data_IF_036547701213
#
_entry.id   IF_036547701213
#
_cell.length_a   1.000
_cell.length_b   1.000
_cell.length_c   1.000
_cell.angle_alpha   90.00
_cell.angle_beta   90.00
_cell.angle_gamma   90.00
#
_symmetry.space_group_name_H-M   'P 1'
#
loop_
_entity.id
_entity.type
_entity.pdbx_description
1 polymer ?
#
# COMPACT_ATOMS: atom_id res chain seq x y z
N UNK A 1 -24.30 -26.60 4.50
CA UNK A 1 -23.44 -25.74 5.02
C UNK A 1 -22.44 -25.18 3.90
N UNK A 2 -22.64 -24.11 3.40
CA UNK A 2 -21.51 -23.21 2.06
C UNK A 2 -20.11 -23.32 2.80
N UNK A 3 -19.29 -24.25 2.29
CA UNK A 3 -17.60 -24.15 2.14
C UNK A 3 -17.16 -22.35 1.65
N UNK A 4 -16.82 -21.90 2.98
CA UNK A 4 -16.35 -20.78 2.57
C UNK A 4 -14.41 -21.10 2.06
N UNK A 5 -14.60 -20.92 0.59
CA UNK A 5 -13.13 -21.19 -0.25
C UNK A 5 -12.70 -19.89 0.43
N UNK A 6 -10.92 -20.68 1.01
CA UNK A 6 -9.84 -20.11 1.32
C UNK A 6 -9.31 -18.67 0.25
N UNK A 7 -9.74 -17.20 0.97
CA UNK A 7 -9.56 -16.31 -0.37
C UNK A 7 -8.20 -16.02 -0.59
N UNK A 8 -7.21 -16.98 -1.56
CA UNK A 8 -6.00 -16.46 -1.98
C UNK A 8 -5.30 -15.46 -1.48
N UNK A 9 -4.44 -15.20 -0.65
CA UNK A 9 -3.68 -14.28 -0.11
C UNK A 9 -3.09 -13.21 -1.46
N UNK A 10 -3.72 -11.89 -1.21
CA UNK A 10 -3.72 -10.81 -2.27
C UNK A 10 -1.99 -10.77 -3.04
N UNK A 11 -1.33 -11.22 -3.88
CA UNK A 11 -0.45 -10.95 -4.40
C UNK A 11 0.33 -9.60 -4.67
N UNK A 12 1.31 -8.82 -4.66
CA UNK A 12 1.78 -7.68 -4.37
C UNK A 12 2.74 -7.89 -5.51
N UNK A 13 2.77 -6.95 -6.53
CA UNK A 13 4.30 -6.08 -7.46
C UNK A 13 5.24 -5.62 -6.83
N UNK A 14 6.27 -5.74 -6.61
CA UNK A 14 7.13 -5.20 -6.10
C UNK A 14 8.52 -4.93 -7.86
N UNK A 15 8.87 -3.54 -8.11
CA UNK A 15 10.63 -3.46 -8.97
C UNK A 15 11.44 -4.64 -8.14
N UNK A 16 12.77 -4.41 -8.91
CA UNK A 16 14.08 -5.20 -8.34
C UNK A 16 14.62 -4.48 -7.15
N UNK A 17 14.24 -3.37 -7.04
CA UNK A 17 14.68 -2.52 -6.22
C UNK A 17 13.35 -2.40 -4.74
N UNK A 18 12.84 -2.69 -4.92
CA UNK A 18 11.69 -3.56 -3.77
C UNK A 18 10.41 -2.35 -3.59
N UNK A 19 10.49 -1.25 -4.63
CA UNK A 19 9.27 -0.71 -4.81
C UNK A 19 7.93 -0.64 -4.85
N UNK A 20 6.60 -0.92 -4.63
CA UNK A 20 5.97 -0.80 -4.54
C UNK A 20 5.54 -0.48 -6.26
N UNK A 21 5.17 -1.52 -6.99
CA UNK A 21 4.62 -0.96 -8.35
C UNK A 21 3.14 -0.70 -8.20
N UNK A 22 2.26 0.12 -8.61
CA UNK A 22 1.14 0.46 -8.50
C UNK A 22 0.45 0.64 -9.57
N UNK A 23 0.66 -0.10 -10.37
CA UNK A 23 0.28 -0.56 -11.70
C UNK A 23 0.94 -1.21 -12.74
N UNK A 24 0.54 -2.82 -13.28
CA UNK A 24 1.83 -3.67 -14.00
C UNK A 24 1.63 -3.42 -15.54
N UNK A 25 2.56 -3.07 -16.29
CA UNK A 25 2.16 -3.00 -17.97
C UNK A 25 2.72 -4.58 -18.40
N UNK A 26 2.12 -4.91 -19.10
CA UNK A 26 2.46 -6.46 -20.15
C UNK A 26 3.51 -6.04 -20.40
N UNK A 27 4.25 -5.28 -20.94
CA UNK A 27 6.32 -4.80 -21.01
C UNK A 27 6.87 -4.89 -19.89
N UNK A 28 6.56 -4.60 -18.88
CA UNK A 28 7.37 -4.74 -17.73
C UNK A 28 8.09 -6.53 -16.98
N UNK A 29 9.21 -6.54 -17.45
CA UNK A 29 9.94 -8.13 -17.16
C UNK A 29 10.24 -8.42 -15.82
N UNK A 30 10.46 -7.02 -15.24
CA UNK A 30 11.37 -7.15 -13.84
C UNK A 30 10.18 -7.04 -12.69
N UNK A 31 9.06 -7.33 -12.79
CA UNK A 31 8.14 -7.70 -11.57
C UNK A 31 8.21 -8.77 -10.52
N UNK A 32 8.89 -8.82 -9.64
CA UNK A 32 8.73 -9.51 -8.18
C UNK A 32 7.76 -9.08 -7.47
N UNK A 33 6.56 -10.46 -7.71
CA UNK A 33 5.22 -11.04 -6.93
C UNK A 33 5.25 -11.63 -5.30
N UNK A 34 5.06 -10.91 -4.92
CA UNK A 34 5.25 -11.36 -3.09
C UNK A 34 3.78 -11.92 -2.65
N UNK A 35 3.92 -12.85 -1.31
CA UNK A 35 2.51 -12.53 -0.89
C UNK A 35 2.44 -11.53 0.03
N UNK A 36 1.10 -10.76 -0.02
CA UNK A 36 0.72 -9.38 1.21
C UNK A 36 0.98 -10.03 2.26
N UNK A 37 1.71 -9.32 2.96
CA UNK A 37 2.15 -9.22 4.28
C UNK A 37 1.97 -7.42 5.06
N UNK A 38 2.29 -7.86 6.48
CA UNK A 38 2.33 -6.93 7.30
C UNK A 38 3.37 -5.95 7.52
N UNK A 39 3.82 -5.00 7.30
CA UNK A 39 5.33 -4.46 7.88
C UNK A 39 4.97 -3.13 8.53
N UNK A 40 5.87 -3.11 9.92
CA UNK A 40 6.29 -1.32 10.68
C UNK A 40 7.29 -0.78 9.97
N UNK A 41 7.12 0.63 10.03
CA UNK A 41 8.07 1.04 9.23
C UNK A 41 7.63 2.75 9.84
N UNK A 42 8.84 3.40 9.65
CA UNK A 42 8.38 5.19 9.40
C UNK A 42 8.32 5.41 7.87
N UNK A 43 7.17 5.72 7.26
CA UNK A 43 6.51 6.58 6.15
C UNK A 43 6.91 8.02 6.23
N UNK A 44 7.59 8.86 5.27
CA UNK A 44 7.56 10.33 4.98
C UNK A 44 6.60 10.51 3.66
N UNK A 45 5.43 11.09 3.98
CA UNK A 45 4.42 11.77 2.43
C UNK A 45 5.44 12.66 2.17
N UNK A 46 5.35 12.57 0.67
CA UNK A 46 6.93 12.67 -0.36
C UNK A 46 5.96 13.90 -1.17
N UNK A 47 4.50 14.13 -1.54
CA UNK A 47 3.53 14.43 -2.55
C UNK A 47 2.30 13.84 -3.18
N UNK A 48 1.81 14.17 -4.20
CA UNK A 48 0.86 13.46 -4.95
C UNK A 48 0.69 13.72 -5.94
N UNK A 49 0.32 12.34 -6.70
CA UNK A 49 0.19 12.55 -8.27
C UNK A 49 -1.21 11.98 -9.08
N UNK A 50 -2.03 12.44 -9.67
CA UNK A 50 -3.33 12.54 -10.04
C UNK A 50 -3.42 11.20 -11.99
N UNK A 51 -3.31 10.53 -11.42
CA UNK A 51 -4.23 10.10 -12.83
C UNK A 51 -5.37 10.49 -13.73
N UNK A 52 -5.72 9.51 -14.55
CA UNK A 52 -7.26 10.19 -14.97
C UNK A 52 -8.42 9.66 -14.30
N UNK A 53 -7.98 8.47 -13.48
CA UNK A 53 -9.52 8.22 -12.53
C UNK A 53 -9.24 7.97 -11.41
N UNK A 54 -7.69 8.65 -10.37
CA UNK A 54 -7.32 8.52 -9.19
C UNK A 54 -6.47 9.47 -8.80
N UNK A 55 -6.13 9.74 -7.38
CA UNK A 55 -5.24 10.42 -7.25
C UNK A 55 -4.55 9.44 -5.97
N UNK A 56 -3.09 9.61 -6.00
CA UNK A 56 -2.15 8.55 -5.42
C UNK A 56 -1.34 9.75 -4.02
N UNK A 57 -1.68 9.30 -3.33
CA UNK A 57 -0.25 10.01 -2.18
C UNK A 57 0.60 9.00 -2.05
N UNK A 58 2.14 9.73 -2.40
CA UNK A 58 3.08 9.40 -2.02
C UNK A 58 4.56 9.49 -1.07
N UNK A 59 4.78 8.17 -0.59
CA UNK A 59 5.29 7.89 0.35
C UNK A 59 6.96 7.28 0.25
N UNK A 60 7.95 7.55 0.93
CA UNK A 60 8.82 6.96 1.25
C UNK A 60 9.53 6.47 2.31
N UNK A 61 9.64 5.01 2.93
CA UNK A 61 10.39 4.80 3.93
C UNK A 61 12.34 4.91 4.38
N UNK A 62 12.06 4.89 5.68
CA UNK A 62 13.12 4.68 6.34
C UNK A 62 14.45 4.26 5.43
N UNK A 63 14.28 3.63 4.40
CA UNK A 63 14.92 2.65 3.51
C UNK A 63 15.28 3.37 1.67
N UNK A 64 14.33 4.06 2.02
CA UNK A 64 14.20 5.04 0.67
C UNK A 64 13.32 4.40 -0.20
N UNK A 65 12.31 3.20 0.07
CA UNK A 65 11.35 2.46 -0.67
C UNK A 65 10.33 3.03 -0.76
N UNK A 66 9.61 3.10 -1.72
CA UNK A 66 8.34 3.93 -2.44
C UNK A 66 7.31 3.05 -2.33
N UNK A 67 6.11 3.86 -1.52
CA UNK A 67 4.91 3.22 -2.06
C UNK A 67 4.09 4.08 -2.07
N UNK A 68 2.53 3.88 -2.37
CA UNK A 68 1.47 4.78 -2.96
C UNK A 68 -0.01 4.32 -2.30
N UNK A 69 -0.40 5.02 -1.51
CA UNK A 69 -1.64 5.26 -0.87
C UNK A 69 -2.53 6.32 -1.79
N UNK A 70 -4.25 5.00 -2.00
CA UNK A 70 -4.93 5.56 -2.56
C UNK A 70 -5.80 6.70 -1.41
N UNK A 71 -6.65 7.76 -2.12
CA UNK A 71 -7.23 9.03 -1.32
C UNK A 71 -8.04 8.64 -0.14
N UNK A 72 -8.67 7.56 -0.23
CA UNK A 72 -9.69 6.58 0.63
C UNK A 72 -8.98 5.72 1.64
N UNK A 73 -7.30 5.46 1.28
CA UNK A 73 -6.49 4.88 2.59
C UNK A 73 -5.94 5.60 3.41
N UNK A 74 -5.68 7.15 2.43
CA UNK A 74 -4.56 8.05 3.47
C UNK A 74 -5.97 8.88 4.30
N UNK A 75 -6.82 8.97 3.47
CA UNK A 75 -7.98 9.53 4.74
C UNK A 75 -8.24 9.10 5.82
N UNK A 76 -8.37 7.44 5.62
CA UNK A 76 -8.36 6.70 7.05
C UNK A 76 -7.24 7.16 8.33
N UNK A 77 -6.22 6.63 6.64
CA UNK A 77 -4.51 6.96 7.92
C UNK A 77 -5.14 8.50 8.84
N UNK A 78 -5.80 9.13 8.50
CA UNK A 78 -5.81 10.76 8.99
C UNK A 78 -6.43 10.62 9.92
N UNK A 79 -7.56 9.78 9.92
CA UNK A 79 -8.71 10.19 10.95
C UNK A 79 -8.41 9.29 11.74
N UNK A 80 -7.66 8.24 11.74
CA UNK A 80 -6.99 7.10 12.75
C UNK A 80 -5.62 7.70 13.45
N UNK A 81 -4.78 8.42 12.77
CA UNK A 81 -3.71 7.77 13.48
C UNK A 81 -3.02 9.60 13.11
N UNK A 82 -2.97 10.18 11.93
CA UNK A 82 -2.70 11.04 11.80
C UNK A 82 -1.21 11.31 11.50
N UNK A 83 -0.72 12.35 11.11
CA UNK A 83 0.74 12.61 10.77
C UNK A 83 1.13 13.45 11.68
N UNK A 84 3.00 13.18 12.38
CA UNK A 84 3.28 14.35 12.99
C UNK A 84 4.43 14.59 12.14
N UNK A 85 3.75 15.88 11.14
CA UNK A 85 4.28 16.57 10.65
C UNK A 85 3.97 16.16 8.96
N UNK A 86 5.35 15.35 8.39
CA UNK A 86 5.11 14.41 7.08
C UNK A 86 5.20 13.46 7.57
N UNK A 87 5.32 12.52 8.64
CA UNK A 87 5.76 11.03 9.07
C UNK A 87 4.88 10.52 9.44
N UNK A 88 4.73 9.06 9.63
CA UNK A 88 3.87 8.38 10.42
C UNK A 88 4.47 6.88 10.51
N UNK A 89 4.70 6.46 11.66
CA UNK A 89 5.26 5.20 12.43
C UNK A 89 4.30 4.08 12.85
N UNK A 90 3.60 3.19 11.80
CA UNK A 90 2.61 2.33 12.17
C UNK A 90 3.08 0.58 11.54
N UNK A 91 2.26 -0.08 11.46
CA UNK A 91 2.37 -0.95 10.57
C UNK A 91 1.04 -1.19 9.75
N UNK A 92 1.84 -1.23 8.39
CA UNK A 92 1.17 -1.43 7.13
C UNK A 92 0.58 -2.70 5.99
N UNK A 93 -0.16 -2.78 5.98
CA UNK A 93 -0.60 -3.83 4.37
C UNK A 93 -0.57 -3.31 2.93
N UNK A 94 -0.80 -4.37 2.16
CA UNK A 94 -1.41 -3.44 0.56
C UNK A 94 -2.43 -3.85 0.43
N UNK A 95 -2.94 -3.19 -0.61
CA UNK A 95 -4.25 -3.54 -1.21
C UNK A 95 -4.13 -3.10 -2.51
N UNK A 96 -5.51 -3.75 -3.16
CA UNK A 96 -5.63 -3.49 -4.76
C UNK A 96 -6.87 -2.98 -4.77
N UNK A 97 -6.89 -1.72 -5.71
CA UNK A 97 -8.54 -1.01 -5.86
C UNK A 97 -8.26 -0.93 -7.91
N UNK A 98 -9.40 -2.08 -8.28
CA UNK A 98 -9.36 -1.82 -9.67
C UNK A 98 -7.70 -2.98 -9.99
N UNK A 99 -7.69 -2.49 -10.85
CA UNK A 99 -5.75 -2.84 -11.74
C UNK A 99 -4.94 -2.03 -10.86
N UNK A 100 -4.97 -1.23 -9.55
CA UNK A 100 -3.88 -0.13 -9.05
C UNK A 100 -3.57 -1.07 -7.58
N UNK A 101 -2.27 -1.25 -6.85
CA UNK A 101 -1.99 -1.29 -6.37
C UNK A 101 -1.07 -0.13 -5.22
N UNK A 102 -1.36 -0.43 -3.98
CA UNK A 102 -1.13 0.45 -2.83
C UNK A 102 -0.93 -0.23 -1.75
N UNK A 103 -0.75 0.44 -0.75
CA UNK A 103 -0.96 0.74 0.66
C UNK A 103 -1.52 1.30 1.31
N UNK A 104 -2.00 0.65 2.62
CA UNK A 104 -2.89 1.02 3.59
C UNK A 104 -2.09 1.22 5.56
N UNK A 105 -2.83 1.43 6.15
CA UNK A 105 -3.28 1.11 7.80
C UNK A 105 -3.27 -0.62 7.74
N UNK A 106 -2.45 -1.36 8.44
CA UNK A 106 -2.56 -2.41 8.69
C UNK A 106 -4.12 -2.44 9.62
N UNK A 107 -5.13 -3.16 9.63
CA UNK A 107 -6.19 -3.38 10.62
C UNK A 107 -5.31 -3.91 12.02
N UNK A 108 -5.03 -2.99 13.33
CA UNK A 108 -4.13 -3.33 14.23
C UNK A 108 -6.25 -4.28 14.33
N UNK A 109 -6.39 -5.26 14.67
CA UNK A 109 -7.59 -5.66 15.15
C UNK A 109 -7.28 -6.05 16.71
N UNK A 110 -7.84 -5.38 17.01
CA UNK A 110 -8.56 -5.11 18.49
C UNK A 110 -9.98 -4.68 18.77
N UNK A 111 -11.02 -5.68 18.08
CA UNK A 111 -12.29 -6.03 18.27
C UNK A 111 -12.60 -7.62 18.36
N UNK A 112 -12.50 -7.98 19.61
CA UNK A 112 -13.37 -9.48 19.55
C UNK A 112 -14.47 -9.21 19.96
#
# INVERSE_FOLDING_TARGET
MKNKMKKQPLSIPFDSDGNLLNYILPSMDDVTWRENFEFSTIMTYCGFSRGRSSILFHFTDTQGKKYLMFVSDFDDLLNRKGLEGKTINETFTFCKKGDNYGVKLANSQGEI
#
